data_IF_605856368115
#
_entry.id   IF_605856368115
#
_cell.length_a   1.000
_cell.length_b   1.000
_cell.length_c   1.000
_cell.angle_alpha   90.00
_cell.angle_beta   90.00
_cell.angle_gamma   90.00
#
_symmetry.space_group_name_H-M   'P 1'
#
loop_
_entity.id
_entity.type
_entity.pdbx_description
1 polymer ?
#
# COMPACT_ATOMS: atom_id res chain seq x y z
N UNK A 1 -16.99 -1.34 -4.38
CA UNK A 1 -17.49 -0.58 -2.98
C UNK A 1 -19.07 -1.20 -2.48
N UNK A 2 -19.68 -0.23 -3.74
CA UNK A 2 -21.17 -0.42 -3.76
C UNK A 2 -21.90 -1.72 -3.74
N UNK A 3 -21.08 -2.69 -3.80
CA UNK A 3 -21.73 -4.01 -3.97
C UNK A 3 -21.39 -5.13 -2.49
N UNK A 4 -20.57 -4.06 -1.51
CA UNK A 4 -20.66 -4.81 -0.32
C UNK A 4 -19.03 -4.93 -0.14
N UNK A 5 -18.26 -5.34 -0.75
CA UNK A 5 -16.98 -5.75 -0.58
C UNK A 5 -16.03 -5.22 0.40
N UNK A 6 -15.75 -5.89 1.11
CA UNK A 6 -14.46 -4.95 2.40
C UNK A 6 -13.37 -5.01 1.85
N UNK A 7 -12.71 -4.22 2.15
CA UNK A 7 -10.95 -4.24 1.95
C UNK A 7 -10.05 -3.96 3.02
N UNK A 8 -9.01 -4.68 2.93
CA UNK A 8 -8.21 -4.30 4.53
C UNK A 8 -8.33 -2.94 4.50
N UNK A 9 -7.64 -2.47 5.47
CA UNK A 9 -7.09 -1.08 6.22
C UNK A 9 -6.10 -1.23 5.84
N UNK A 10 -5.44 -0.26 5.35
CA UNK A 10 -3.86 0.57 5.50
C UNK A 10 -3.66 2.09 6.30
N UNK A 11 -2.42 1.98 7.15
CA UNK A 11 -1.91 2.87 8.09
C UNK A 11 -1.61 4.37 7.16
N UNK A 12 -2.27 5.29 7.58
CA UNK A 12 -2.08 6.54 6.84
C UNK A 12 -0.77 7.22 6.52
N UNK A 13 0.29 6.63 7.27
CA UNK A 13 1.65 6.51 7.70
C UNK A 13 2.52 6.21 6.04
N UNK A 14 1.64 4.88 5.21
CA UNK A 14 2.15 4.62 3.86
C UNK A 14 2.12 5.58 3.04
N UNK A 15 0.64 5.78 2.97
CA UNK A 15 0.24 7.24 1.52
C UNK A 15 1.26 8.52 2.03
N UNK A 16 1.90 8.84 3.20
CA UNK A 16 2.69 9.87 3.58
C UNK A 16 3.99 9.99 2.85
N UNK A 17 4.33 9.09 2.85
CA UNK A 17 5.56 8.09 2.19
C UNK A 17 5.90 7.81 0.64
N UNK A 18 4.82 8.16 -0.07
CA UNK A 18 4.60 7.21 -0.86
C UNK A 18 5.48 8.25 -2.39
N UNK A 19 4.98 9.52 -2.42
CA UNK A 19 5.86 10.88 -2.78
C UNK A 19 7.47 10.32 -2.72
N UNK A 20 8.01 10.01 -1.56
CA UNK A 20 9.28 9.63 -1.39
C UNK A 20 10.03 9.08 -1.91
N UNK A 21 8.74 7.41 -1.55
CA UNK A 21 9.27 6.50 -2.53
C UNK A 21 9.79 5.99 -3.49
N UNK A 22 8.38 6.68 -4.63
CA UNK A 22 7.98 6.24 -6.09
C UNK A 22 8.26 8.11 -6.24
N UNK A 23 9.08 8.49 -6.46
CA UNK A 23 8.87 9.70 -7.26
C UNK A 23 8.28 9.88 -8.56
N UNK A 24 7.90 10.89 -9.00
CA UNK A 24 7.10 11.12 -10.54
C UNK A 24 5.93 9.73 -10.54
N UNK A 25 5.29 9.14 -9.44
CA UNK A 25 4.15 8.13 -9.94
C UNK A 25 3.12 8.13 -10.80
N UNK A 26 3.07 9.75 -10.70
CA UNK A 26 1.62 10.36 -11.73
C UNK A 26 0.49 9.94 -11.72
N UNK A 27 -0.04 10.03 -10.01
CA UNK A 27 -1.18 9.18 -9.04
C UNK A 27 -1.58 10.30 -8.25
N UNK A 28 -3.33 10.36 -8.21
CA UNK A 28 -3.54 11.34 -7.05
C UNK A 28 -3.77 10.33 -5.50
N UNK A 29 -2.72 11.10 -4.86
CA UNK A 29 -2.38 10.39 -3.69
C UNK A 29 -3.60 10.07 -2.69
N UNK A 30 -4.16 11.25 -2.51
CA UNK A 30 -5.65 11.22 -1.64
C UNK A 30 -6.47 10.30 -2.16
N UNK A 31 -6.66 10.34 -3.48
CA UNK A 31 -7.85 8.88 -4.08
C UNK A 31 -7.17 7.56 -3.79
N UNK A 32 -5.83 7.82 -3.66
CA UNK A 32 -5.18 6.06 -3.47
C UNK A 32 -5.28 5.74 -2.25
N UNK A 33 -5.41 6.59 -1.53
CA UNK A 33 -5.91 6.63 0.13
C UNK A 33 -7.23 6.61 0.68
N UNK A 34 -7.67 7.34 -0.20
CA UNK A 34 -9.42 7.26 -0.25
C UNK A 34 -9.95 5.86 -0.27
N UNK A 35 -9.30 5.12 -1.09
CA UNK A 35 -9.91 3.86 -1.57
C UNK A 35 -9.03 2.38 -1.01
N UNK A 36 -7.69 2.88 -0.41
CA UNK A 36 -6.50 2.18 0.26
C UNK A 36 -6.28 1.22 -0.87
N UNK A 37 -5.78 2.09 -2.09
CA UNK A 37 -4.96 1.09 -3.33
C UNK A 37 -3.67 1.56 -3.09
N UNK A 38 -2.78 0.85 -2.90
CA UNK A 38 -1.46 0.62 -3.02
C UNK A 38 -0.36 0.94 -4.12
N UNK A 39 0.42 1.39 -4.75
CA UNK A 39 1.49 1.46 -5.53
C UNK A 39 2.98 1.15 -5.75
N UNK A 40 3.30 0.73 -6.23
CA UNK A 40 4.85 -0.25 -6.48
C UNK A 40 5.21 -0.08 -7.95
N UNK A 41 6.52 0.10 -8.00
CA UNK A 41 7.41 -0.13 -9.00
C UNK A 41 8.27 1.29 -9.15
N UNK A 42 8.51 1.71 -10.75
CA UNK A 42 9.27 3.14 -10.93
C UNK A 42 8.78 3.37 -12.17
N UNK A 43 9.16 4.48 -12.85
CA UNK A 43 9.04 5.41 -13.75
C UNK A 43 9.91 4.37 -14.94
N UNK A 44 10.78 3.86 -14.90
CA UNK A 44 11.73 2.90 -15.50
C UNK A 44 11.12 1.36 -16.30
N UNK A 45 10.40 1.15 -14.45
CA UNK A 45 10.21 -0.61 -14.86
C UNK A 45 8.53 -0.20 -15.33
N UNK A 46 7.82 0.72 -15.09
CA UNK A 46 6.24 1.01 -14.26
C UNK A 46 5.45 0.65 -13.61
N UNK A 47 4.30 0.94 -13.30
CA UNK A 47 4.06 1.28 -12.23
C UNK A 47 2.81 -0.57 -11.96
N UNK A 48 2.17 -1.17 -10.69
CA UNK A 48 1.81 -1.62 -10.31
C UNK A 48 0.67 -0.92 -8.90
N UNK A 49 -0.77 -1.07 -9.04
CA UNK A 49 -1.71 -1.46 -8.59
C UNK A 49 -2.39 -1.81 -7.66
N UNK A 50 -2.32 -2.05 -6.20
CA UNK A 50 -2.86 -3.08 -5.95
C UNK A 50 -4.12 -2.92 -4.53
N UNK A 51 -4.76 -3.74 -4.40
CA UNK A 51 -6.01 -3.55 -2.98
C UNK A 51 -5.87 -5.22 -3.06
N UNK A 52 -6.25 -5.51 -1.89
CA UNK A 52 -6.81 -7.01 -0.90
C UNK A 52 -8.15 -6.42 -0.37
N UNK A 53 -8.91 -6.96 -0.63
CA UNK A 53 -9.96 -8.09 0.10
C UNK A 53 -9.72 -8.62 1.49
N UNK A 54 -10.91 -8.11 2.68
CA UNK A 54 -10.87 -8.49 3.70
C UNK A 54 -10.99 -10.63 3.59
N UNK A 55 -11.07 -11.11 4.58
CA UNK A 55 -10.66 -12.31 4.81
C UNK A 55 -12.42 -13.03 4.22
N UNK A 56 -12.55 -13.57 3.31
CA UNK A 56 -13.97 -13.67 2.39
C UNK A 56 -14.49 -14.99 2.46
N UNK A 57 -13.40 -16.07 2.98
CA UNK A 57 -13.75 -17.44 3.17
C UNK A 57 -12.90 -17.94 3.97
N UNK A 58 -12.87 -18.45 5.31
CA UNK A 58 -11.47 -18.18 6.07
C UNK A 58 -10.72 -17.77 6.18
N UNK A 59 -9.26 -17.89 5.88
CA UNK A 59 -8.46 -17.16 6.13
C UNK A 59 -8.01 -16.67 4.16
N UNK A 60 -8.87 -16.86 3.12
CA UNK A 60 -8.86 -17.16 2.04
C UNK A 60 -9.25 -15.43 1.99
N UNK A 61 -8.70 -14.70 1.19
CA UNK A 61 -8.53 -12.99 0.77
C UNK A 61 -8.34 -13.29 -0.69
N UNK A 62 -8.89 -12.12 -1.66
CA UNK A 62 -8.67 -11.98 -3.10
C UNK A 62 -7.77 -10.57 -3.28
N UNK A 63 -6.81 -10.68 -3.76
CA UNK A 63 -5.98 -9.37 -4.75
C UNK A 63 -6.86 -8.76 -5.79
N UNK A 64 -6.91 -7.42 -5.67
CA UNK A 64 -7.42 -6.78 -7.30
C UNK A 64 -5.98 -5.69 -7.83
N UNK A 65 -5.43 -6.09 -8.74
CA UNK A 65 -4.53 -5.60 -9.26
C UNK A 65 -4.29 -4.95 -10.63
N UNK A 66 -3.77 -4.03 -10.92
CA UNK A 66 -3.49 -3.10 -11.89
C UNK A 66 -2.24 -2.83 -12.54
N UNK A 67 -1.75 -3.54 -13.73
CA UNK A 67 -0.96 -3.48 -14.22
C UNK A 67 -0.18 -2.15 -15.20
N UNK A 68 0.33 -1.60 -14.98
CA UNK A 68 1.03 -0.23 -16.10
C UNK A 68 2.42 -0.55 -16.23
N UNK A 69 2.84 -1.64 -17.09
CA UNK A 69 3.82 -1.66 -17.20
C UNK A 69 4.68 -2.67 -16.53
N UNK A 70 4.39 -2.65 -15.31
CA UNK A 70 4.93 -3.56 -14.19
C UNK A 70 4.96 -4.86 -14.27
N UNK A 71 4.93 -6.16 -14.38
CA UNK A 71 5.23 -7.40 -14.64
C UNK A 71 5.41 -7.94 -13.40
N UNK A 72 6.27 -7.73 -12.03
CA UNK A 72 6.28 -7.73 -10.79
C UNK A 72 5.26 -8.36 -10.11
N UNK A 73 5.40 -8.69 -8.62
CA UNK A 73 4.20 -8.84 -7.78
C UNK A 73 4.56 -7.66 -6.55
N UNK A 74 5.39 -6.58 -6.41
CA UNK A 74 4.69 -5.41 -5.57
C UNK A 74 5.57 -5.71 -4.67
N UNK A 75 6.82 -6.60 -4.56
CA UNK A 75 7.21 -6.55 -2.99
C UNK A 75 7.97 -5.77 -2.48
N UNK A 76 7.65 -4.38 -2.83
CA UNK A 76 7.94 -3.00 -2.33
C UNK A 76 6.92 -2.68 -1.85
N UNK A 77 5.18 -2.85 -2.22
CA UNK A 77 3.94 -2.84 -1.22
C UNK A 77 4.60 -3.30 -0.13
N UNK A 78 4.78 -4.37 0.25
CA UNK A 78 4.59 -5.58 1.70
C UNK A 78 6.21 -4.96 2.37
N UNK A 79 7.11 -4.57 1.77
CA UNK A 79 8.08 -3.53 2.81
C UNK A 79 7.51 -2.49 3.07
N UNK A 80 7.04 -1.88 2.46
CA UNK A 80 6.51 -0.30 2.50
C UNK A 80 5.50 -0.34 3.68
N UNK A 81 4.23 -1.40 3.98
CA UNK A 81 3.52 -1.33 4.36
C UNK A 81 3.89 -1.68 6.11
N UNK A 82 5.37 -2.81 5.57
CA UNK A 82 5.88 -2.84 7.07
C UNK A 82 6.87 -1.42 8.09
N UNK A 83 7.20 -1.17 7.30
CA UNK A 83 8.48 0.50 7.46
C UNK A 83 7.48 1.52 7.84
N UNK A 84 6.56 1.64 7.37
CA UNK A 84 4.76 2.07 7.86
C UNK A 84 4.44 1.75 8.86
N UNK A 85 4.57 0.44 9.71
CA UNK A 85 3.85 -0.01 10.83
C UNK A 85 4.45 0.59 11.64
N UNK A 86 5.88 -0.27 11.10
CA UNK A 86 6.65 0.82 12.41
C UNK A 86 6.77 2.43 12.59
N UNK A 87 7.19 2.53 11.83
CA UNK A 87 7.15 4.28 12.01
C UNK A 87 5.82 4.77 12.84
N UNK A 88 4.86 4.64 12.59
CA UNK A 88 3.89 4.43 13.03
C UNK A 88 3.52 3.99 14.73
N UNK A 89 4.22 2.77 14.80
CA UNK A 89 4.57 2.27 16.30
C UNK A 89 5.76 3.62 17.05
N UNK A 90 6.73 3.88 16.43
CA UNK A 90 7.67 4.84 17.21
C UNK A 90 6.91 6.18 17.47
N UNK A 91 6.27 6.57 16.02
CA UNK A 91 5.66 7.64 16.50
C UNK A 91 4.17 7.83 17.93
N UNK A 92 3.77 6.57 17.98
CA UNK A 92 2.94 6.72 19.16
C UNK A 92 3.94 5.77 20.20
N UNK A 93 5.35 5.65 20.40
CA UNK A 93 5.85 5.32 21.23
C UNK A 93 5.86 4.18 21.93
N UNK A 94 5.73 3.41 21.14
CA UNK A 94 5.29 1.97 21.47
C UNK A 94 6.36 1.16 21.28
N UNK A 95 7.36 1.07 19.98
CA UNK A 95 8.69 1.35 19.87
C UNK A 95 9.65 2.09 20.27
N UNK A 96 10.81 1.52 20.96
CA UNK A 96 11.55 2.64 20.96
C UNK A 96 12.78 2.25 20.30
N UNK A 97 13.29 3.63 19.37
CA UNK A 97 14.67 3.13 19.09
C UNK A 97 15.82 3.51 19.62
N UNK A 98 16.67 2.58 20.05
CA UNK A 98 17.90 2.18 20.75
C UNK A 98 19.11 3.82 20.12
N UNK A 99 19.23 5.03 20.82
CA UNK A 99 19.81 5.52 20.02
C UNK A 99 21.05 5.53 19.87
#
# INVERSE_FOLDING_TARGET
RERGVQFQDTIETYFELIDKRLPNHGHDVERMRKNRILIDGSDEEGLLLQIFTQDTFGPIFFEIIQRKGNEGFGNGNFQALFDSIELDQIRRGVIKVDA
#
